data_IF_435580656221
#
_entry.id   IF_435580656221
#
_cell.length_a   1.000
_cell.length_b   1.000
_cell.length_c   1.000
_cell.angle_alpha   90.00
_cell.angle_beta   90.00
_cell.angle_gamma   90.00
#
_symmetry.space_group_name_H-M   'P 1'
#
loop_
_entity.id
_entity.type
_entity.pdbx_description
1 polymer ?
#
# COMPACT_ATOMS: atom_id res chain seq x y z
N UNK A 1 4.72 17.87 -2.07
CA UNK A 1 4.84 16.24 -2.69
C UNK A 1 4.29 15.84 -3.75
N UNK A 2 5.22 14.96 -4.55
CA UNK A 2 4.52 14.38 -5.38
C UNK A 2 3.39 13.63 -5.58
N UNK A 3 2.85 12.64 -6.48
CA UNK A 3 1.93 11.79 -6.51
C UNK A 3 2.41 10.76 -5.84
N UNK A 4 1.68 9.68 -4.59
CA UNK A 4 1.75 8.17 -4.32
C UNK A 4 2.12 7.59 -5.61
N UNK A 5 3.59 6.56 -5.36
CA UNK A 5 3.86 5.61 -6.78
C UNK A 5 3.55 4.50 -5.86
N UNK A 6 2.18 3.46 -6.18
CA UNK A 6 2.67 2.00 -5.93
C UNK A 6 2.98 1.03 -6.25
N UNK A 7 3.41 -0.30 -5.89
CA UNK A 7 3.81 -1.02 -6.79
C UNK A 7 3.39 -2.09 -5.69
N UNK A 8 3.85 -3.59 -6.45
CA UNK A 8 3.49 -5.01 -5.60
C UNK A 8 4.48 -5.31 -5.52
N UNK A 9 4.54 -5.89 -3.68
CA UNK A 9 5.72 -6.39 -3.09
C UNK A 9 5.73 -7.91 -2.95
N UNK A 10 5.31 -8.35 -3.82
CA UNK A 10 4.56 -10.37 -3.52
C UNK A 10 3.93 -10.77 -3.11
N UNK A 11 3.36 -11.88 -2.98
CA UNK A 11 2.45 -12.61 -1.79
C UNK A 11 3.36 -12.59 0.00
N UNK A 12 2.58 -12.43 0.57
CA UNK A 12 2.61 -12.59 2.40
C UNK A 12 1.98 -12.37 2.77
N UNK A 13 2.04 -13.73 4.14
CA UNK A 13 0.84 -13.82 5.07
C UNK A 13 -0.97 -14.14 4.54
N UNK A 14 -1.20 -14.61 3.55
CA UNK A 14 -1.94 -14.94 2.61
C UNK A 14 -2.65 -14.24 2.10
N UNK A 15 -1.52 -12.62 1.43
CA UNK A 15 -2.09 -11.73 0.64
C UNK A 15 -1.14 -11.19 -0.48
N UNK A 16 -1.82 -9.99 -0.74
CA UNK A 16 -0.33 -9.47 -1.37
C UNK A 16 0.13 -7.93 -1.02
N UNK A 17 1.66 -7.83 -0.80
CA UNK A 17 1.61 -7.15 0.06
C UNK A 17 1.78 -5.36 -1.26
N UNK A 18 1.66 -4.36 -0.76
CA UNK A 18 1.39 -3.66 -1.71
C UNK A 18 2.33 -2.34 -0.84
N UNK A 19 3.05 -1.66 -1.53
CA UNK A 19 4.02 -0.53 -1.21
C UNK A 19 3.32 0.85 -1.90
N UNK A 20 3.92 1.70 -1.17
CA UNK A 20 3.41 2.91 -1.40
C UNK A 20 4.76 4.31 -1.09
N UNK A 21 5.09 4.67 -2.22
CA UNK A 21 6.01 5.42 -2.06
C UNK A 21 6.05 6.93 -2.39
N UNK A 22 6.47 8.17 -1.54
CA UNK A 22 6.19 9.77 -1.89
C UNK A 22 7.16 10.73 -1.73
N UNK A 23 7.69 11.46 -2.30
CA UNK A 23 8.92 12.43 -1.98
C UNK A 23 8.34 14.14 -2.01
N UNK A 24 9.43 14.84 -1.82
CA UNK A 24 9.30 16.55 -1.55
C UNK A 24 8.05 16.97 -0.65
N UNK A 25 8.10 15.85 0.10
CA UNK A 25 7.34 16.61 1.19
C UNK A 25 7.84 17.65 1.91
N UNK A 26 7.27 18.95 2.54
CA UNK A 26 7.62 19.43 3.88
C UNK A 26 6.44 20.10 4.84
N UNK A 27 6.39 20.08 5.77
CA UNK A 27 7.15 18.91 6.76
C UNK A 27 6.88 17.70 6.62
N UNK A 28 7.09 16.71 7.37
CA UNK A 28 6.87 15.36 7.26
C UNK A 28 5.79 14.94 7.14
N UNK A 29 5.25 14.55 6.06
CA UNK A 29 3.89 13.88 5.89
C UNK A 29 2.89 12.44 6.75
N UNK A 30 1.98 12.48 6.88
CA UNK A 30 1.29 11.29 7.17
C UNK A 30 0.79 10.20 5.94
N UNK A 31 1.21 8.75 6.09
CA UNK A 31 0.73 7.80 4.74
C UNK A 31 -0.48 7.04 5.72
N UNK A 32 -1.85 6.85 5.08
CA UNK A 32 -2.29 6.46 5.18
C UNK A 32 -2.68 5.28 4.04
N UNK A 33 -3.65 3.99 4.71
CA UNK A 33 -3.91 3.08 3.49
C UNK A 33 -5.55 3.36 3.60
N UNK A 34 -6.37 3.46 2.96
CA UNK A 34 -7.85 3.71 2.57
C UNK A 34 -8.11 2.01 2.09
N UNK A 35 -8.96 1.43 2.30
CA UNK A 35 -10.01 0.16 1.25
C UNK A 35 -11.14 1.16 0.39
N UNK A 36 -11.75 0.82 -0.33
CA UNK A 36 -13.08 1.33 -1.04
C UNK A 36 -14.40 2.03 -0.71
N UNK A 37 -14.18 1.58 0.56
CA UNK A 37 -15.29 2.12 1.58
C UNK A 37 -15.11 3.46 2.20
N UNK A 38 -13.40 3.74 1.86
CA UNK A 38 -12.96 5.00 2.90
C UNK A 38 -12.19 4.47 4.13
N UNK A 39 -12.59 3.42 4.45
CA UNK A 39 -12.08 2.67 5.68
C UNK A 39 -10.30 2.73 5.97
N UNK A 40 -10.05 2.67 7.33
CA UNK A 40 -8.46 2.96 7.26
C UNK A 40 -7.83 1.07 7.33
N UNK A 41 -7.13 1.24 6.56
CA UNK A 41 -6.41 -0.07 6.90
C UNK A 41 -5.09 0.12 7.62
N UNK A 42 -4.62 -0.94 8.60
CA UNK A 42 -3.07 -1.00 8.80
C UNK A 42 -2.54 -1.07 8.62
N UNK A 43 -1.91 -0.36 8.33
CA UNK A 43 -0.24 -0.14 7.39
C UNK A 43 1.04 -1.25 8.18
N UNK A 44 1.92 -1.85 7.34
CA UNK A 44 2.60 -3.20 7.83
C UNK A 44 3.65 -2.54 8.52
N UNK A 45 4.16 -1.47 7.51
CA UNK A 45 5.24 -1.08 7.86
C UNK A 45 4.86 0.74 7.53
N UNK A 46 6.04 1.66 7.61
CA UNK A 46 6.09 3.34 7.03
C UNK A 46 7.50 3.14 7.89
N UNK A 47 8.10 3.97 6.64
CA UNK A 47 9.33 4.70 6.72
C UNK A 47 9.28 5.83 6.33
N UNK A 48 10.70 6.40 6.63
CA UNK A 48 10.78 7.82 6.22
C UNK A 48 11.91 8.20 6.41
N UNK A 49 12.72 9.29 5.22
CA UNK A 49 14.01 9.98 5.34
C UNK A 49 14.05 11.38 4.58
N UNK A 50 14.88 11.75 5.03
CA UNK A 50 15.09 13.46 4.73
C UNK A 50 16.26 13.88 3.96
N UNK A 51 15.70 14.72 2.98
CA UNK A 51 17.12 14.79 1.49
C UNK A 51 18.00 16.17 2.21
N UNK A 52 18.72 16.69 1.40
CA UNK A 52 19.98 17.59 1.45
C UNK A 52 19.09 19.04 1.47
N UNK A 53 17.84 19.45 0.65
CA UNK A 53 16.80 20.36 0.96
C UNK A 53 15.99 20.22 2.08
N UNK A 54 16.18 19.12 3.10
CA UNK A 54 15.05 18.88 3.96
C UNK A 54 13.97 18.82 3.85
N UNK A 55 13.87 18.09 2.54
CA UNK A 55 11.80 17.26 2.13
C UNK A 55 12.23 16.06 2.15
N UNK A 56 11.02 15.22 3.08
CA UNK A 56 10.62 13.84 2.93
C UNK A 56 10.21 13.43 2.06
N UNK A 57 10.88 12.23 2.36
CA UNK A 57 10.32 10.72 1.77
C UNK A 57 9.35 10.23 2.24
N UNK A 58 8.53 9.40 2.30
CA UNK A 58 7.61 8.49 3.36
C UNK A 58 7.50 7.18 2.39
N UNK A 59 7.91 6.22 2.92
CA UNK A 59 7.10 5.03 1.95
C UNK A 59 6.31 4.01 3.33
N UNK A 60 5.36 3.38 3.04
CA UNK A 60 4.93 2.41 3.56
C UNK A 60 4.24 1.26 2.90
N UNK A 61 3.74 0.61 3.39
CA UNK A 61 3.95 -1.20 2.81
C UNK A 61 2.21 -1.70 4.04
N UNK A 62 1.28 -2.08 3.18
CA UNK A 62 0.01 -3.07 3.28
C UNK A 62 -0.08 -4.50 2.98
N UNK A 63 -0.69 -5.47 3.65
CA UNK A 63 -0.91 -6.53 2.79
C UNK A 63 -2.35 -6.71 2.42
N UNK A 64 -2.97 -6.99 1.62
CA UNK A 64 -4.11 -6.92 1.40
C UNK A 64 -4.33 -8.17 0.88
N UNK A 65 -5.40 -8.96 1.80
CA UNK A 65 -6.31 -10.03 1.46
C UNK A 65 -7.50 -10.12 0.21
N UNK A 66 -8.24 -11.38 -0.32
CA UNK A 66 -9.02 -11.16 -0.95
C UNK A 66 -10.47 -10.81 -0.30
N UNK A 67 -10.64 -10.62 0.77
CA UNK A 67 -11.21 -10.10 1.83
C UNK A 67 -11.80 -8.21 1.52
N UNK A 68 -10.79 -7.50 1.39
CA UNK A 68 -10.61 -6.58 0.90
C UNK A 68 -10.83 -6.16 -0.87
N UNK A 69 -12.31 -5.75 -1.08
CA UNK A 69 -12.98 -5.55 -2.28
C UNK A 69 -12.38 -4.21 -2.79
N UNK A 70 -12.48 -4.10 -4.42
CA UNK A 70 -12.71 -2.65 -4.94
C UNK A 70 -11.33 -2.10 -4.94
N UNK A 71 -10.79 -0.76 -5.23
CA UNK A 71 -9.72 -0.21 -5.22
C UNK A 71 -8.87 0.15 -3.87
N UNK A 72 -7.90 -0.36 -3.70
CA UNK A 72 -6.82 0.01 -2.14
C UNK A 72 -6.60 1.25 -2.98
N UNK A 73 -6.65 2.63 -1.95
CA UNK A 73 -5.84 3.90 -2.19
C UNK A 73 -4.73 4.24 -0.88
N UNK A 74 -3.70 4.75 -1.76
CA UNK A 74 -2.54 5.28 -0.65
C UNK A 74 -2.65 6.89 -0.32
N UNK A 75 -3.12 7.30 0.99
CA UNK A 75 -3.15 8.93 0.67
C UNK A 75 -2.10 8.85 1.62
N UNK A 76 -0.74 10.16 1.10
CA UNK A 76 -0.34 11.51 1.84
C UNK A 76 -0.22 12.23 2.13
N UNK A 77 -0.48 12.71 2.92
CA UNK A 77 -1.53 13.79 4.08
C UNK A 77 -0.30 14.76 5.01
N UNK A 78 -0.60 15.96 4.38
CA UNK A 78 0.24 16.84 5.00
C UNK A 78 -1.00 17.92 5.83
N UNK A 79 -0.99 17.77 6.68
CA UNK A 79 -2.05 18.33 7.86
C UNK A 79 -1.68 19.80 7.84
N UNK A 80 -0.43 20.30 7.90
CA UNK A 80 -0.20 21.30 8.02
C UNK A 80 -0.60 22.14 7.02
N UNK A 81 -0.25 21.71 5.66
CA UNK A 81 -0.45 22.93 4.76
C UNK A 81 -2.42 22.02 4.33
N UNK A 82 -2.86 21.35 4.54
CA UNK A 82 -3.63 20.99 4.30
C UNK A 82 -4.00 20.31 2.44
N UNK A 83 -2.70 19.60 2.56
CA UNK A 83 -2.51 19.08 1.13
C UNK A 83 -2.56 17.57 1.42
N UNK A 84 -3.44 17.11 0.41
CA UNK A 84 -3.64 15.27 0.30
C UNK A 84 -3.21 14.91 -1.21
N UNK A 85 -2.40 14.16 -1.45
CA UNK A 85 -2.04 13.67 -2.62
C UNK A 85 -2.45 12.23 -2.65
N UNK A 86 -2.97 11.29 -3.30
CA UNK A 86 -3.65 10.21 -2.96
C UNK A 86 -3.41 8.96 -5.02
N UNK A 87 -2.97 8.01 -4.52
CA UNK A 87 -3.21 6.98 -5.73
C UNK A 87 -3.47 5.53 -5.63
N UNK A 88 -4.44 4.96 -6.44
CA UNK A 88 -5.00 4.25 -6.02
C UNK A 88 -4.81 2.49 -6.91
N UNK A 89 -5.03 1.25 -6.51
CA UNK A 89 -4.96 0.61 -7.66
C UNK A 89 -6.05 -0.51 -7.13
N UNK A 90 -6.29 -1.63 -8.18
CA UNK A 90 -7.20 -2.41 -7.69
C UNK A 90 -6.48 -4.05 -8.08
N UNK A 91 -6.72 -4.70 -6.89
CA UNK A 91 -5.89 -6.29 -7.43
C UNK A 91 -6.98 -7.11 -7.37
N UNK A 92 -7.06 -7.74 -9.16
CA UNK A 92 -8.23 -8.80 -9.04
C UNK A 92 -8.36 -9.84 -8.11
N UNK A 93 -9.58 -10.77 -7.80
CA UNK A 93 -9.42 -12.05 -6.78
C UNK A 93 -8.47 -12.97 -7.37
N UNK A 94 -8.45 -13.03 -8.67
CA UNK A 94 -7.34 -14.67 -9.50
C UNK A 94 -5.86 -14.01 -9.05
N UNK A 95 -5.29 -12.94 -8.48
CA UNK A 95 -4.19 -13.15 -8.26
C UNK A 95 -3.87 -13.38 -6.29
N UNK A 96 -5.49 -13.53 -5.57
CA UNK A 96 -4.90 -13.66 -4.07
C UNK A 96 -5.24 -15.47 -4.35
N UNK A 97 -5.48 -16.00 -5.43
CA UNK A 97 -5.24 -17.90 -5.24
C UNK A 97 -3.93 -18.30 -4.99
N UNK A 98 -2.66 -17.51 -5.95
CA UNK A 98 -1.48 -17.74 -5.23
C UNK A 98 -1.06 -17.30 -4.17
N UNK A 99 -1.50 -16.59 -3.35
CA UNK A 99 -1.29 -16.46 -1.91
C UNK A 99 -2.14 -17.37 -1.12
N UNK A 100 -2.31 -18.72 -1.47
CA UNK A 100 -3.09 -19.39 -0.75
C UNK A 100 -2.32 -20.94 -0.60
N UNK A 101 -1.21 -21.59 -0.04
CA UNK A 101 -0.27 -22.55 0.22
C UNK A 101 -1.09 -23.79 -0.30
N UNK A 102 -2.55 -24.04 0.51
CA UNK A 102 -3.03 -25.50 -0.10
C UNK A 102 -3.50 -25.71 -1.52
N UNK A 103 -3.35 -24.82 -2.58
CA UNK A 103 -3.65 -24.99 -4.20
C UNK A 103 -2.97 -25.76 -4.36
N UNK A 104 -1.06 -25.70 -3.72
CA UNK A 104 -0.43 -26.56 -4.26
C UNK A 104 -0.41 -28.16 -4.11
N UNK A 105 -0.75 -28.32 -2.98
CA UNK A 105 -0.95 -29.90 -2.43
C UNK A 105 -2.03 -30.57 -3.49
N UNK A 106 -2.82 -30.23 -4.36
CA UNK A 106 -3.96 -30.42 -5.05
C UNK A 106 -3.52 -31.19 -5.91
N UNK A 107 -2.62 -30.93 -6.73
CA UNK A 107 -1.57 -30.93 -8.24
C UNK A 107 -1.52 -32.48 -7.49
N UNK A 108 -0.65 -33.17 -6.71
CA UNK A 108 0.63 -33.75 -6.62
C UNK A 108 -0.42 -35.56 -6.33
N UNK A 109 -1.89 -35.13 -6.27
CA UNK A 109 -2.67 -36.98 -6.34
C UNK A 109 -3.59 -37.37 -7.61
N UNK A 110 -3.14 -37.17 -8.46
CA UNK A 110 -3.43 -37.70 -10.19
C UNK A 110 -2.52 -38.64 -10.86
#
# INVERSE_FOLDING_TARGET
GADPHLSLGGYEAGGVRVLCRSAGWYPLPQLLWRDARGQHLPSVSQTHSQDQEGLFEIEGAVIVTGSVEGPLSCVVRNSRLQQERDSSLHIAAPFFHNAQPWMVALALVL
#
